data_IF_161451890605
#
_entry.id   IF_161451890605
#
_cell.length_a   1.000
_cell.length_b   1.000
_cell.length_c   1.000
_cell.angle_alpha   90.00
_cell.angle_beta   90.00
_cell.angle_gamma   90.00
#
_symmetry.space_group_name_H-M   'P 1'
#
loop_
_entity.id
_entity.type
_entity.pdbx_description
1 polymer ?
#
# COMPACT_ATOMS: atom_id res chain seq x y z
N UNK A 1 -24.60 -13.24 -5.55
CA UNK A 1 -23.53 -13.35 -4.56
C UNK A 1 -23.96 -12.42 -3.37
N UNK A 2 -24.38 -12.90 -1.93
CA UNK A 2 -23.91 -12.61 -0.83
C UNK A 2 -23.58 -11.49 -0.34
N UNK A 3 -23.58 -10.76 0.67
CA UNK A 3 -22.25 -10.04 0.85
C UNK A 3 -21.67 -11.04 2.22
N UNK A 4 -21.64 -11.80 2.56
CA UNK A 4 -21.59 -12.98 2.87
C UNK A 4 -20.26 -13.46 2.43
N UNK A 5 -20.81 -14.12 0.65
CA UNK A 5 -20.06 -14.53 0.55
C UNK A 5 -18.61 -14.06 -0.16
N UNK A 6 -19.01 -12.66 -0.40
CA UNK A 6 -18.53 -11.58 -0.86
C UNK A 6 -16.97 -11.68 0.39
N UNK A 7 -17.86 -11.42 1.21
CA UNK A 7 -16.56 -11.37 2.64
C UNK A 7 -15.80 -12.60 2.94
N UNK A 8 -15.93 -14.06 2.54
CA UNK A 8 -15.42 -14.81 2.70
C UNK A 8 -14.64 -15.17 1.59
N UNK A 9 -14.97 -14.61 0.02
CA UNK A 9 -14.22 -14.66 -1.13
C UNK A 9 -12.94 -13.65 -0.65
N UNK A 10 -13.12 -12.44 -0.18
CA UNK A 10 -11.53 -11.73 0.34
C UNK A 10 -10.71 -12.08 1.13
N UNK A 11 -10.69 -13.05 1.93
CA UNK A 11 -10.25 -14.24 2.47
C UNK A 11 -8.87 -14.99 1.59
N UNK A 12 -9.36 -15.09 0.62
CA UNK A 12 -8.65 -15.79 -0.62
C UNK A 12 -7.93 -15.09 -1.57
N UNK A 13 -8.13 -13.73 -1.89
CA UNK A 13 -7.84 -12.66 -2.46
C UNK A 13 -6.63 -11.64 -1.68
N UNK A 14 -5.34 -11.35 -2.61
CA UNK A 14 -4.39 -10.86 -2.93
C UNK A 14 -4.25 -9.29 -3.30
N UNK A 15 -4.34 -8.45 -2.39
CA UNK A 15 -4.39 -7.02 -2.93
C UNK A 15 -2.86 -6.56 -3.48
N UNK A 16 -2.51 -5.85 -4.57
CA UNK A 16 -1.22 -5.70 -5.24
C UNK A 16 -1.39 -4.16 -4.93
N UNK A 17 -0.73 -3.01 -4.75
CA UNK A 17 -0.36 -1.54 -4.88
C UNK A 17 0.98 -1.28 -4.88
N UNK A 18 0.91 -0.39 -5.72
CA UNK A 18 2.56 0.17 -6.53
C UNK A 18 2.99 0.86 -4.63
N UNK A 19 2.27 1.43 -4.26
CA UNK A 19 2.56 2.14 -2.77
C UNK A 19 1.76 1.62 -1.90
N UNK A 20 2.44 1.97 -0.65
CA UNK A 20 2.20 1.95 0.82
C UNK A 20 0.34 2.23 1.04
N UNK A 21 -0.18 2.12 1.63
CA UNK A 21 -1.52 2.33 1.22
C UNK A 21 -1.64 3.20 2.52
N UNK A 22 -2.14 4.73 2.43
CA UNK A 22 -2.58 5.46 3.56
C UNK A 22 -3.23 5.12 4.15
N UNK A 23 -3.63 5.83 5.68
CA UNK A 23 -4.13 5.28 6.83
C UNK A 23 -5.61 4.75 6.69
N UNK A 24 -6.25 5.79 5.78
CA UNK A 24 -7.58 5.65 5.48
C UNK A 24 -7.52 4.60 4.74
N UNK A 25 -6.70 3.84 3.76
CA UNK A 25 -6.81 2.56 2.84
C UNK A 25 -6.34 1.47 3.59
N UNK A 26 -5.76 1.11 4.37
CA UNK A 26 -4.92 0.85 5.34
C UNK A 26 -5.68 -0.14 6.31
N UNK A 27 -6.66 0.86 6.89
CA UNK A 27 -7.91 0.84 7.24
C UNK A 27 -8.68 -0.06 6.89
N UNK A 28 -9.43 0.43 6.00
CA UNK A 28 -10.18 -0.34 5.21
C UNK A 28 -9.83 -1.61 4.91
N UNK A 29 -8.47 -1.54 4.48
CA UNK A 29 -7.63 -3.28 4.46
C UNK A 29 -7.99 -3.88 5.65
N UNK A 30 -7.50 -3.47 7.00
CA UNK A 30 -7.56 -4.26 7.85
C UNK A 30 -9.07 -4.93 8.23
N UNK A 31 -10.34 -3.96 7.82
CA UNK A 31 -12.14 -4.37 8.23
C UNK A 31 -12.23 -5.09 7.27
N UNK A 32 -11.87 -5.11 5.77
CA UNK A 32 -11.67 -6.39 4.93
C UNK A 32 -11.15 -7.92 5.10
N UNK A 33 -10.15 -8.10 5.46
CA UNK A 33 -9.44 -9.62 6.21
C UNK A 33 -9.13 -9.81 4.86
N UNK A 34 -8.43 -9.28 3.87
CA UNK A 34 -7.35 -9.88 2.55
C UNK A 34 -6.86 -10.61 2.96
N UNK A 35 -6.33 -11.94 2.33
CA UNK A 35 -5.35 -12.79 2.61
C UNK A 35 -4.16 -12.07 3.10
N UNK A 36 -3.83 -10.82 1.69
CA UNK A 36 -2.56 -10.71 1.60
C UNK A 36 -3.12 -9.36 1.25
N UNK A 37 -1.71 -8.35 1.52
CA UNK A 37 -1.43 -6.32 1.49
C UNK A 37 -0.35 -6.61 1.10
N UNK A 38 -0.23 -6.35 -0.43
CA UNK A 38 1.79 -6.33 -1.01
C UNK A 38 1.52 -5.31 -1.35
N UNK A 39 3.07 -4.52 -1.39
CA UNK A 39 2.77 -3.17 -1.43
C UNK A 39 4.48 -2.58 -2.03
N UNK A 40 4.29 -1.55 -2.58
CA UNK A 40 6.13 -1.13 -3.78
C UNK A 40 6.87 -0.24 -2.69
N UNK A 41 6.52 1.05 -2.97
CA UNK A 41 7.17 2.15 -2.48
C UNK A 41 6.32 2.38 -1.05
N UNK A 42 6.97 2.80 -0.41
CA UNK A 42 6.74 2.88 1.04
C UNK A 42 6.05 4.58 1.90
N UNK A 43 5.37 4.58 2.60
CA UNK A 43 5.02 6.31 2.51
C UNK A 43 5.96 6.71 3.30
N UNK A 44 7.71 6.47 3.62
CA UNK A 44 8.65 7.15 3.93
C UNK A 44 9.13 7.85 2.83
N UNK A 45 9.53 6.79 1.60
CA UNK A 45 9.66 7.56 0.41
C UNK A 45 9.13 8.40 -0.11
N UNK A 46 7.49 8.56 -0.19
CA UNK A 46 6.71 9.34 -0.63
C UNK A 46 6.47 10.64 0.03
N UNK A 47 7.18 10.29 1.73
CA UNK A 47 7.06 11.44 2.24
C UNK A 47 8.57 12.29 1.86
N UNK A 48 9.77 11.68 1.83
CA UNK A 48 10.93 11.85 1.25
C UNK A 48 10.88 12.71 0.20
N UNK A 49 10.24 12.71 -1.17
CA UNK A 49 10.29 12.91 -2.52
C UNK A 49 9.42 14.15 -2.77
N UNK A 50 8.55 14.29 -1.35
CA UNK A 50 7.55 15.57 -1.27
C UNK A 50 5.96 15.29 -1.18
N UNK A 51 5.72 13.99 -1.27
CA UNK A 51 4.12 13.99 -1.76
C UNK A 51 3.38 14.34 -0.23
N UNK A 52 2.80 15.07 -0.68
CA UNK A 52 1.61 15.29 1.26
C UNK A 52 1.19 13.92 1.34
N UNK A 53 1.59 13.37 2.29
CA UNK A 53 1.40 11.80 2.61
C UNK A 53 1.27 11.97 4.51
N UNK A 54 0.13 11.24 5.00
CA UNK A 54 0.12 11.04 6.25
C UNK A 54 1.43 10.18 6.72
N UNK A 55 2.37 10.16 7.88
CA UNK A 55 3.86 9.44 7.59
C UNK A 55 3.05 8.00 8.45
N UNK A 56 1.94 8.14 9.33
CA UNK A 56 1.32 6.91 9.69
C UNK A 56 1.80 5.75 9.06
N UNK A 57 2.28 4.60 9.47
CA UNK A 57 2.28 3.36 8.31
C UNK A 57 1.07 2.79 8.11
N UNK A 58 1.00 1.77 6.90
CA UNK A 58 0.53 0.85 7.51
C UNK A 58 0.82 -0.09 7.91
N UNK A 59 1.92 -0.39 8.57
CA UNK A 59 2.18 -1.41 9.37
C UNK A 59 1.83 -0.95 10.73
N UNK A 60 1.81 0.44 10.87
CA UNK A 60 1.84 1.20 12.07
C UNK A 60 -0.17 0.72 12.30
N UNK A 61 -0.92 1.57 11.46
CA UNK A 61 -2.17 0.74 11.66
C UNK A 61 -2.65 -0.27 11.78
N UNK A 62 -1.84 -1.59 11.34
CA UNK A 62 -1.93 -2.74 11.41
C UNK A 62 -1.81 -3.41 13.02
N UNK A 63 -0.64 -2.90 13.21
CA UNK A 63 -0.09 -3.20 15.05
C UNK A 63 -1.30 -2.77 16.04
N UNK A 64 -1.64 -1.52 15.69
CA UNK A 64 -2.41 -0.93 16.33
C UNK A 64 -3.98 -1.65 16.44
N UNK A 65 -4.77 -1.79 15.68
CA UNK A 65 -5.25 -2.76 15.29
C UNK A 65 -5.93 -4.25 15.18
N UNK A 66 -5.12 -4.95 15.65
CA UNK A 66 -5.07 -6.12 15.57
C UNK A 66 -6.33 -6.85 16.39
N UNK A 67 -7.04 -6.46 16.69
CA UNK A 67 -8.26 -6.56 17.64
C UNK A 67 -9.48 -6.49 16.75
N UNK A 68 -9.01 -5.79 15.24
CA UNK A 68 -10.27 -5.62 14.16
C UNK A 68 -10.30 -7.16 13.07
N UNK A 69 -11.82 -7.49 13.13
CA UNK A 69 -12.05 -8.61 11.82
C UNK A 69 -10.95 -8.13 10.56
N UNK A 70 -9.92 -8.99 10.30
CA UNK A 70 -8.65 -9.35 9.77
C UNK A 70 -7.80 -8.92 9.95
N UNK A 71 -7.47 -9.19 11.17
CA UNK A 71 -6.31 -9.37 11.61
C UNK A 71 -4.83 -10.67 10.86
N UNK A 72 -5.63 -11.56 10.62
CA UNK A 72 -4.81 -12.49 9.87
C UNK A 72 -4.26 -12.20 8.32
N UNK A 73 -4.64 -10.99 8.09
CA UNK A 73 -4.33 -10.40 6.87
C UNK A 73 -2.68 -10.29 6.37
N UNK A 74 -1.96 -10.47 5.94
CA UNK A 74 -0.81 -10.79 5.75
C UNK A 74 -0.02 -9.51 5.18
N UNK A 75 0.78 -8.78 6.01
CA UNK A 75 1.31 -7.29 4.87
C UNK A 75 2.50 -7.74 4.38
N UNK A 76 3.16 -7.33 3.18
CA UNK A 76 4.52 -7.60 2.11
C UNK A 76 4.39 -6.36 1.77
N UNK A 77 5.90 -5.67 2.38
CA UNK A 77 5.98 -4.25 1.97
C UNK A 77 7.26 -3.93 1.20
N UNK A 78 7.52 -3.19 0.68
CA UNK A 78 9.13 -3.33 0.18
C UNK A 78 8.87 -4.03 -1.33
N UNK A 79 7.69 -4.47 -1.89
CA UNK A 79 7.91 -5.17 -3.09
C UNK A 79 8.24 -4.44 -4.60
N UNK A 80 9.58 -4.94 -5.33
CA UNK A 80 9.73 -4.29 -6.82
C UNK A 80 10.12 -2.63 -6.08
N UNK A 81 10.66 -2.32 -5.02
CA UNK A 81 10.79 -1.08 -4.92
C UNK A 81 11.51 0.16 -5.97
N UNK A 82 12.76 -0.89 -6.74
CA UNK A 82 13.66 -0.69 -8.00
C UNK A 82 12.51 0.05 -9.08
N UNK A 83 11.45 -0.89 -9.00
CA UNK A 83 10.46 -0.45 -9.94
C UNK A 83 9.61 0.85 -9.86
N UNK A 84 8.83 0.25 -8.66
CA UNK A 84 8.16 1.66 -7.77
C UNK A 84 8.46 2.53 -7.60
N UNK A 85 9.59 2.95 -6.82
CA UNK A 85 9.92 4.50 -6.23
C UNK A 85 9.91 5.48 -7.54
N UNK A 86 10.63 5.14 -8.85
CA UNK A 86 10.71 5.81 -10.15
C UNK A 86 9.56 6.57 -10.18
N UNK A 87 8.32 5.63 -10.25
CA UNK A 87 6.69 6.08 -10.43
C UNK A 87 6.29 7.06 -9.62
N UNK A 88 6.91 7.19 -8.20
CA UNK A 88 6.02 8.51 -7.01
C UNK A 88 7.76 9.19 -7.01
N UNK A 89 8.86 9.63 -8.05
CA UNK A 89 9.36 10.31 -7.83
C UNK A 89 9.65 11.15 -9.08
N UNK A 90 9.20 11.22 -10.07
CA UNK A 90 9.13 11.82 -11.08
C UNK A 90 8.75 13.38 -11.09
N UNK A 91 7.85 13.49 -10.80
CA UNK A 91 6.57 14.82 -10.32
C UNK A 91 7.57 15.42 -9.10
N UNK A 92 8.35 15.49 -8.77
CA UNK A 92 9.23 16.32 -8.22
C UNK A 92 10.63 16.12 -8.08
N UNK A 93 11.64 15.54 -9.34
CA UNK A 93 12.38 15.18 -9.41
C UNK A 93 12.78 15.23 -11.30
N UNK A 94 13.26 16.97 -11.63
CA UNK A 94 13.40 17.68 -13.20
C UNK A 94 14.16 16.16 -13.53
N UNK A 95 15.42 15.25 -13.07
CA UNK A 95 16.20 14.55 -13.88
C UNK A 95 15.67 12.83 -14.00
N UNK A 96 14.64 12.64 -13.16
CA UNK A 96 13.88 11.58 -13.20
C UNK A 96 13.33 11.58 -14.45
N UNK A 97 12.25 13.40 -14.41
CA UNK A 97 11.57 13.32 -15.77
C UNK A 97 11.68 13.47 -17.23
N UNK A 98 13.59 13.56 -17.56
CA UNK A 98 14.34 12.63 -18.86
C UNK A 98 14.28 11.49 -18.63
N UNK A 99 14.67 10.86 -17.83
CA UNK A 99 14.72 9.39 -17.83
C UNK A 99 13.25 8.54 -18.50
N UNK A 100 12.29 9.09 -18.38
CA UNK A 100 10.88 8.97 -18.78
C UNK A 100 10.53 9.06 -19.30
N UNK A 101 11.10 10.24 -20.55
CA UNK A 101 10.38 10.76 -21.70
C UNK A 101 11.29 10.08 -22.79
N UNK A 102 12.67 9.59 -22.77
CA UNK A 102 13.59 8.95 -23.65
C UNK A 102 13.36 7.43 -23.49
N UNK A 103 12.12 7.21 -23.06
CA UNK A 103 11.77 5.31 -23.25
C UNK A 103 11.75 4.75 -24.77
#
# INVERSE_FOLDING_TARGET
MTPTEIYAAWGELSIYTNAESCPMCASAIRWSGFKEYIYGTTIQHNYNVGWGVMTLSSYDVFQQSRQLPGFQTSMLGQILTNETDPLFSWQYNEETNLKMIEG
#
